data_IF_254236335745
#
_entry.id   IF_254236335745
#
_cell.length_a   1.000
_cell.length_b   1.000
_cell.length_c   1.000
_cell.angle_alpha   90.00
_cell.angle_beta   90.00
_cell.angle_gamma   90.00
#
_symmetry.space_group_name_H-M   'P 1'
#
loop_
_entity.id
_entity.type
_entity.pdbx_description
1 polymer ?
#
# COMPACT_ATOMS: atom_id res chain seq x y z
N UNK A 1 -3.64 12.80 7.59
CA UNK A 1 -4.36 14.06 6.44
C UNK A 1 -4.64 13.25 5.18
N UNK A 2 -6.40 13.62 5.52
CA UNK A 2 -6.53 13.47 3.88
C UNK A 2 -6.73 14.28 2.96
N UNK A 3 -5.44 13.82 1.72
CA UNK A 3 -4.53 14.20 0.94
C UNK A 3 -5.67 14.76 -0.18
N UNK A 4 -6.56 16.11 0.10
CA UNK A 4 -7.31 16.26 -0.94
C UNK A 4 -6.84 16.50 -2.34
N UNK A 5 -7.21 15.72 -3.25
CA UNK A 5 -6.55 15.39 -3.88
C UNK A 5 -5.57 16.54 -5.40
N UNK A 6 -4.34 16.79 -4.81
CA UNK A 6 -3.19 17.85 -5.21
C UNK A 6 -3.09 17.89 -6.49
N UNK A 7 -3.04 18.91 -7.63
CA UNK A 7 -2.56 18.77 -8.89
C UNK A 7 -0.74 18.94 -8.88
N UNK A 8 -0.62 18.23 -9.88
CA UNK A 8 1.18 18.68 -10.47
C UNK A 8 1.56 19.38 -11.38
N UNK A 9 2.30 20.60 -10.52
CA UNK A 9 3.06 22.25 -11.76
C UNK A 9 3.47 21.14 -12.86
N UNK A 10 3.76 21.43 -13.72
CA UNK A 10 4.40 21.25 -14.84
C UNK A 10 5.04 22.38 -15.83
N UNK A 11 6.16 22.22 -15.42
CA UNK A 11 6.70 23.73 -15.96
C UNK A 11 7.92 23.18 -17.45
N UNK A 12 7.48 23.29 -18.12
CA UNK A 12 8.23 22.61 -19.56
C UNK A 12 7.90 23.76 -20.62
N UNK A 13 8.91 23.92 -21.63
CA UNK A 13 8.54 24.89 -22.86
C UNK A 13 7.85 23.60 -24.07
N UNK A 14 8.62 22.74 -23.99
CA UNK A 14 8.08 21.75 -25.44
C UNK A 14 6.96 21.16 -24.91
N UNK A 15 5.49 21.48 -25.97
CA UNK A 15 4.53 21.20 -26.01
C UNK A 15 4.26 19.86 -25.86
N UNK A 16 5.62 19.25 -27.02
CA UNK A 16 5.06 17.59 -27.22
C UNK A 16 5.64 16.78 -25.63
N UNK A 17 6.78 17.56 -24.96
CA UNK A 17 7.18 16.93 -23.64
C UNK A 17 5.77 16.84 -22.79
N UNK A 18 5.49 18.25 -22.45
CA UNK A 18 3.99 18.49 -21.68
C UNK A 18 3.11 17.15 -22.11
N UNK A 19 2.97 17.19 -23.36
CA UNK A 19 1.52 16.19 -23.81
C UNK A 19 2.03 15.25 -23.15
N UNK A 20 3.32 14.54 -23.28
CA UNK A 20 3.75 13.33 -22.84
C UNK A 20 3.66 12.94 -21.80
N UNK A 21 3.88 13.96 -20.71
CA UNK A 21 4.18 13.77 -19.51
C UNK A 21 2.90 14.26 -19.14
N UNK A 22 2.15 15.21 -19.26
CA UNK A 22 0.59 14.92 -18.62
C UNK A 22 -0.33 13.39 -19.51
N UNK A 23 0.25 13.08 -20.50
CA UNK A 23 -0.88 12.08 -20.40
C UNK A 23 -0.50 10.71 -19.62
N UNK A 24 0.72 10.24 -19.26
CA UNK A 24 1.67 9.07 -18.67
C UNK A 24 1.09 9.45 -17.06
N UNK A 25 1.19 10.47 -16.47
CA UNK A 25 0.34 10.68 -15.47
C UNK A 25 -0.78 10.87 -15.08
N UNK A 26 -1.85 11.31 -15.73
CA UNK A 26 -2.96 10.63 -16.14
C UNK A 26 -3.41 9.48 -16.02
N UNK A 27 -3.08 8.70 -17.06
CA UNK A 27 -3.26 7.22 -17.25
C UNK A 27 -3.05 6.40 -16.28
N UNK A 28 -1.71 6.73 -15.71
CA UNK A 28 -1.37 5.78 -14.68
C UNK A 28 -1.21 6.38 -13.36
N UNK A 29 -1.56 7.79 -13.35
CA UNK A 29 -1.55 7.81 -11.10
C UNK A 29 -3.40 8.75 -11.05
N UNK A 30 -3.68 9.22 -12.62
CA UNK A 30 -4.97 9.60 -12.28
C UNK A 30 -5.19 11.27 -11.60
N UNK A 31 -3.89 12.06 -11.67
CA UNK A 31 -4.08 12.90 -11.23
C UNK A 31 -3.73 13.85 -12.60
N UNK A 32 -4.38 15.39 -12.04
CA UNK A 32 -4.49 16.32 -12.70
C UNK A 32 -3.31 17.34 -12.85
N UNK A 33 -2.51 17.51 -14.13
CA UNK A 33 -1.38 18.40 -14.25
C UNK A 33 -1.86 19.83 -14.85
N UNK A 34 -1.45 20.86 -14.02
CA UNK A 34 -1.60 22.12 -15.10
C UNK A 34 0.34 22.13 -15.41
N UNK A 35 0.08 22.72 -16.47
CA UNK A 35 1.38 23.49 -17.62
C UNK A 35 1.17 24.44 -17.76
N UNK A 36 2.97 24.95 -17.75
CA UNK A 36 3.54 26.66 -18.08
C UNK A 36 4.58 26.15 -18.78
N UNK A 37 4.64 27.07 -19.83
CA UNK A 37 5.89 27.01 -20.29
C UNK A 37 6.98 28.10 -19.83
N UNK A 38 6.65 29.02 -19.13
CA UNK A 38 7.43 29.97 -18.74
C UNK A 38 7.70 30.39 -16.74
N UNK A 39 8.72 31.31 -16.61
CA UNK A 39 8.39 31.60 -15.53
C UNK A 39 7.37 32.84 -15.12
N UNK A 40 7.14 33.22 -16.46
CA UNK A 40 5.81 34.49 -15.51
C UNK A 40 5.16 33.70 -16.10
N UNK A 41 4.39 32.22 -16.78
CA UNK A 41 3.13 31.99 -16.57
C UNK A 41 3.26 30.86 -15.06
N UNK A 42 4.39 30.86 -15.06
CA UNK A 42 4.64 29.28 -13.36
C UNK A 42 4.08 31.07 -12.30
N UNK A 43 4.95 31.75 -12.59
CA UNK A 43 4.41 33.20 -11.26
C UNK A 43 2.65 33.13 -11.09
N UNK A 44 2.25 33.43 -12.13
CA UNK A 44 0.72 33.72 -12.65
C UNK A 44 -0.17 32.34 -11.68
N UNK A 45 0.35 31.32 -12.15
CA UNK A 45 -0.53 29.77 -11.44
C UNK A 45 -0.15 30.33 -10.14
N UNK A 46 0.91 30.11 -9.52
CA UNK A 46 1.50 30.11 -8.05
C UNK A 46 0.49 30.70 -7.39
N UNK A 47 0.36 32.72 -7.49
CA UNK A 47 -0.27 33.33 -7.54
C UNK A 47 -2.04 33.32 -6.81
N UNK A 48 -2.47 32.44 -7.99
CA UNK A 48 -3.85 31.89 -8.15
C UNK A 48 -4.31 30.56 -7.00
N UNK A 49 -2.85 29.17 -7.19
CA UNK A 49 -3.82 29.04 -7.41
C UNK A 49 -2.38 27.65 -6.25
N UNK A 50 -1.63 28.31 -5.58
CA UNK A 50 -0.25 27.50 -4.70
C UNK A 50 -1.02 26.42 -3.87
N UNK A 51 -1.91 26.80 -3.07
CA UNK A 51 -2.67 25.81 -2.53
C UNK A 51 -2.77 24.03 -3.07
N UNK A 52 -2.89 24.46 -4.21
CA UNK A 52 -4.22 23.05 -4.96
C UNK A 52 -2.17 22.16 -5.66
N UNK A 53 -1.13 22.37 -5.47
CA UNK A 53 -0.13 21.76 -5.87
C UNK A 53 0.91 21.17 -4.70
N UNK A 54 0.73 19.80 -5.02
CA UNK A 54 1.51 19.00 -4.01
C UNK A 54 2.68 18.73 -4.40
N UNK A 55 3.37 18.54 -6.05
CA UNK A 55 4.69 18.65 -6.52
C UNK A 55 4.84 19.39 -7.73
N UNK A 56 6.37 19.62 -7.78
CA UNK A 56 6.13 20.37 -9.25
C UNK A 56 7.30 20.01 -9.85
N UNK A 57 7.20 19.36 -11.37
CA UNK A 57 8.12 19.02 -12.26
C UNK A 57 8.84 20.00 -13.14
N UNK A 58 10.02 20.72 -13.33
CA UNK A 58 10.71 21.98 -13.70
C UNK A 58 11.70 21.22 -14.63
N UNK A 59 11.52 21.91 -15.72
CA UNK A 59 12.79 22.30 -16.80
C UNK A 59 13.52 23.22 -16.36
N UNK A 60 14.68 23.08 -16.41
CA UNK A 60 15.76 24.20 -15.99
C UNK A 60 16.07 24.95 -17.53
N UNK A 61 15.41 24.62 -18.61
CA UNK A 61 15.82 25.10 -19.81
C UNK A 61 14.64 25.92 -20.16
N UNK A 62 14.28 26.98 -19.56
CA UNK A 62 12.95 27.57 -19.89
C UNK A 62 13.44 29.09 -20.89
N UNK A 63 12.27 29.63 -21.85
CA UNK A 63 12.98 30.85 -22.85
C UNK A 63 13.28 31.77 -21.70
N UNK A 64 12.27 32.23 -20.81
CA UNK A 64 12.62 33.43 -19.43
C UNK A 64 13.72 33.19 -18.31
N UNK A 65 14.06 32.13 -18.35
CA UNK A 65 14.35 31.20 -17.29
C UNK A 65 15.81 30.46 -17.51
N UNK A 66 16.89 31.21 -18.35
CA UNK A 66 17.99 30.33 -18.45
C UNK A 66 18.97 29.59 -17.58
N UNK A 67 18.41 30.29 -16.39
CA UNK A 67 19.39 29.70 -15.07
C UNK A 67 18.74 28.57 -13.93
N UNK A 68 17.85 28.00 -14.83
CA UNK A 68 17.15 27.53 -13.46
C UNK A 68 16.52 28.36 -12.39
N UNK A 69 15.68 29.58 -12.33
CA UNK A 69 15.67 30.56 -11.32
C UNK A 69 13.91 30.04 -10.91
N UNK A 70 13.63 29.64 -12.08
CA UNK A 70 12.54 28.55 -11.50
C UNK A 70 12.29 27.81 -10.59
N UNK A 71 13.20 26.89 -10.03
CA UNK A 71 13.23 26.29 -8.80
C UNK A 71 12.88 26.94 -7.84
N UNK A 72 14.01 28.14 -7.45
CA UNK A 72 14.12 29.10 -6.62
C UNK A 72 12.14 29.41 -6.62
N UNK A 73 11.75 30.22 -7.81
CA UNK A 73 10.34 30.58 -7.15
C UNK A 73 9.62 29.76 -6.93
N UNK A 74 9.30 28.25 -7.58
CA UNK A 74 8.65 27.37 -6.79
C UNK A 74 8.89 26.83 -5.48
N UNK A 75 10.12 26.71 -4.87
CA UNK A 75 11.09 26.53 -3.64
C UNK A 75 10.25 26.74 -2.38
N UNK A 76 10.53 28.65 -2.80
CA UNK A 76 10.30 29.50 -2.30
C UNK A 76 8.71 29.46 -1.78
N UNK A 77 7.89 29.02 -2.96
CA UNK A 77 6.29 28.76 -2.96
C UNK A 77 6.04 27.78 -1.76
N UNK A 78 7.25 27.09 -1.05
CA UNK A 78 6.33 26.07 -0.24
C UNK A 78 6.55 24.65 -0.89
N UNK A 79 6.31 24.56 -2.63
CA UNK A 79 6.03 23.50 -3.24
C UNK A 79 7.50 22.39 -3.42
N UNK A 80 7.45 20.99 -3.15
CA UNK A 80 8.14 20.33 -3.35
C UNK A 80 8.60 20.22 -5.13
N UNK A 81 9.58 19.96 -5.54
CA UNK A 81 10.01 20.16 -6.97
C UNK A 81 11.17 18.78 -7.39
N UNK A 82 11.05 18.54 -8.59
CA UNK A 82 11.72 17.31 -9.57
C UNK A 82 11.84 18.07 -10.47
N UNK A 83 13.68 18.33 -10.36
CA UNK A 83 14.05 18.67 -11.61
C UNK A 83 14.22 17.81 -13.12
N UNK A 84 13.83 17.98 -14.00
CA UNK A 84 13.84 17.57 -15.75
C UNK A 84 14.24 18.21 -16.53
N UNK A 85 15.44 17.81 -16.90
CA UNK A 85 15.92 18.67 -18.07
C UNK A 85 16.97 17.94 -18.58
N UNK A 86 17.44 18.63 -19.66
CA UNK A 86 18.15 17.76 -20.73
C UNK A 86 19.59 18.44 -20.55
N UNK A 87 20.14 19.43 -19.62
CA UNK A 87 21.48 19.80 -19.27
C UNK A 87 21.90 18.67 -17.94
N UNK A 88 23.06 17.55 -18.62
CA UNK A 88 23.52 16.99 -17.97
C UNK A 88 24.92 17.18 -17.25
N UNK A 89 25.54 18.47 -17.05
CA UNK A 89 26.46 18.86 -16.41
C UNK A 89 26.79 19.02 -15.28
N UNK A 90 27.44 18.38 -14.70
CA UNK A 90 28.09 17.92 -13.57
C UNK A 90 28.17 18.76 -12.38
N UNK A 91 28.56 20.33 -12.94
CA UNK A 91 28.39 21.76 -12.13
C UNK A 91 26.99 21.85 -11.71
N UNK A 92 26.07 22.03 -12.40
CA UNK A 92 24.51 22.36 -12.18
C UNK A 92 24.01 21.49 -11.91
N UNK A 93 23.93 20.75 -11.84
CA UNK A 93 23.81 19.08 -11.18
C UNK A 93 24.00 19.06 -9.68
N UNK A 94 25.53 19.60 -9.24
CA UNK A 94 26.03 19.46 -7.54
C UNK A 94 25.27 20.78 -7.26
N UNK A 95 24.98 21.82 -7.93
CA UNK A 95 24.72 22.97 -7.23
C UNK A 95 22.99 22.81 -7.29
N UNK A 96 22.14 22.15 -8.16
CA UNK A 96 20.91 21.79 -7.83
C UNK A 96 20.52 20.99 -6.51
N UNK A 97 21.30 20.45 -6.32
CA UNK A 97 21.33 18.83 -5.53
C UNK A 97 21.43 19.78 -3.88
N UNK A 98 21.93 20.58 -3.85
CA UNK A 98 22.50 21.49 -2.39
C UNK A 98 20.65 21.96 -2.29
N UNK A 99 20.42 22.28 -3.42
CA UNK A 99 18.93 23.03 -3.01
C UNK A 99 17.64 22.38 -2.32
N UNK A 100 16.44 22.14 -1.36
CA UNK A 100 15.82 21.42 -1.02
C UNK A 100 14.92 20.75 -2.16
N UNK A 101 15.68 20.04 -3.48
CA UNK A 101 14.57 19.31 -4.01
C UNK A 101 14.47 17.82 -4.35
N UNK A 102 13.69 17.60 -4.50
CA UNK A 102 13.18 16.10 -4.55
C UNK A 102 13.60 15.13 -5.66
N UNK A 103 13.95 15.13 -6.18
CA UNK A 103 14.96 14.65 -7.57
C UNK A 103 15.44 15.30 -8.08
N UNK A 104 16.30 14.73 -9.49
CA UNK A 104 16.98 15.85 -10.29
C UNK A 104 17.22 14.52 -11.12
N UNK A 105 16.31 14.31 -12.67
CA UNK A 105 16.16 13.48 -13.86
C UNK A 105 16.69 14.37 -14.79
N UNK A 106 17.76 13.29 -15.70
CA UNK A 106 18.13 13.81 -17.08
C UNK A 106 17.30 13.86 -17.99
N UNK A 107 16.94 14.38 -19.22
CA UNK A 107 16.34 14.07 -20.16
C UNK A 107 17.02 13.42 -21.28
N UNK A 108 17.14 11.76 -21.36
CA UNK A 108 18.45 11.63 -22.34
C UNK A 108 17.60 10.50 -23.53
N UNK A 109 15.91 9.88 -22.85
CA UNK A 109 15.18 8.59 -23.76
C UNK A 109 13.89 8.76 -23.02
N UNK A 110 13.02 7.74 -23.90
CA UNK A 110 11.43 8.02 -23.86
C UNK A 110 11.11 7.30 -22.42
N UNK A 111 12.37 6.85 -21.85
CA UNK A 111 11.96 5.97 -20.27
C UNK A 111 12.41 6.40 -19.30
N UNK A 112 12.39 7.76 -19.51
CA UNK A 112 12.67 8.38 -18.17
C UNK A 112 11.83 9.30 -17.64
N UNK A 113 10.37 9.41 -18.62
CA UNK A 113 9.28 9.56 -18.12
C UNK A 113 8.69 8.66 -17.27
N UNK A 114 8.92 7.06 -17.64
CA UNK A 114 8.67 6.28 -16.95
C UNK A 114 9.28 6.22 -15.22
N UNK A 115 10.20 6.66 -15.35
CA UNK A 115 11.13 7.09 -14.63
C UNK A 115 10.71 7.85 -13.37
N UNK A 116 10.14 8.88 -14.11
CA UNK A 116 9.20 10.03 -13.31
C UNK A 116 8.03 10.07 -12.71
N UNK A 117 7.45 9.09 -13.38
CA UNK A 117 6.08 8.53 -13.47
C UNK A 117 6.49 7.66 -11.76
N UNK A 118 7.21 7.36 -12.07
CA UNK A 118 7.51 5.69 -10.98
C UNK A 118 7.80 6.69 -9.57
N UNK A 119 8.51 7.27 -9.84
CA UNK A 119 9.08 8.71 -8.79
C UNK A 119 7.95 9.20 -7.96
N UNK A 120 6.89 9.83 -8.75
CA UNK A 120 5.83 10.42 -8.39
C UNK A 120 4.56 9.65 -7.32
N UNK A 121 4.73 7.92 -8.07
CA UNK A 121 3.93 7.53 -7.37
C UNK A 121 4.52 6.71 -6.19
N UNK A 122 5.70 6.76 -5.69
CA UNK A 122 6.86 6.33 -4.75
C UNK A 122 6.58 7.41 -3.81
N UNK A 123 6.57 8.94 -4.01
CA UNK A 123 6.19 10.04 -3.51
C UNK A 123 4.94 10.18 -2.86
N UNK A 124 4.19 9.50 -3.34
CA UNK A 124 2.48 9.66 -3.32
C UNK A 124 2.56 8.05 -1.99
N UNK A 125 3.08 7.33 -1.99
CA UNK A 125 3.08 6.52 -1.32
C UNK A 125 3.98 6.46 0.35
N UNK A 126 4.99 7.72 -0.38
CA UNK A 126 5.67 7.64 1.15
C UNK A 126 4.74 8.37 2.27
N UNK A 127 3.85 9.84 1.56
CA UNK A 127 3.23 9.78 2.36
C UNK A 127 2.43 9.17 3.67
N UNK A 128 2.41 7.63 3.53
CA UNK A 128 1.40 7.02 4.44
C UNK A 128 2.80 6.14 5.37
N UNK A 129 4.53 6.02 4.98
CA UNK A 129 5.47 5.80 5.31
C UNK A 129 6.26 6.47 6.38
N UNK A 130 6.43 5.12 7.74
CA UNK A 130 7.31 6.13 8.99
C UNK A 130 8.58 5.34 8.45
N UNK A 131 9.57 6.05 8.81
CA UNK A 131 10.78 5.46 8.81
C UNK A 131 11.51 6.05 10.63
N UNK A 132 12.12 4.93 10.97
CA UNK A 132 13.00 4.84 12.49
C UNK A 132 14.29 5.56 12.27
N UNK A 133 14.80 6.68 12.49
CA UNK A 133 16.26 7.19 12.67
C UNK A 133 17.20 7.08 13.95
N UNK A 134 17.54 6.43 14.22
CA UNK A 134 18.90 5.92 15.17
C UNK A 134 20.51 6.07 15.15
N UNK A 135 20.29 7.34 15.59
CA UNK A 135 21.96 7.50 15.84
C UNK A 135 22.32 8.59 17.36
N UNK A 136 23.33 8.66 17.76
CA UNK A 136 23.57 9.36 18.84
C UNK A 136 23.61 10.92 18.62
N UNK A 137 24.41 11.43 17.34
CA UNK A 137 24.28 12.73 17.03
C UNK A 137 23.05 13.44 16.28
N UNK A 138 22.46 14.38 17.51
CA UNK A 138 21.39 15.03 17.16
C UNK A 138 21.28 15.88 15.34
N UNK A 139 22.56 16.02 14.99
CA UNK A 139 23.13 16.66 14.35
C UNK A 139 22.73 15.76 12.85
N UNK A 140 23.24 14.96 12.96
CA UNK A 140 23.25 13.92 12.05
C UNK A 140 21.33 13.18 12.04
N UNK A 141 20.63 12.96 12.54
CA UNK A 141 19.62 12.71 12.69
C UNK A 141 18.58 13.58 12.18
N UNK A 142 18.58 15.18 12.68
CA UNK A 142 17.90 16.12 11.57
C UNK A 142 18.68 16.30 10.55
N UNK A 143 19.80 15.98 9.82
CA UNK A 143 20.10 15.82 8.65
C UNK A 143 19.07 14.91 8.25
N UNK A 144 19.51 13.31 8.31
CA UNK A 144 18.42 12.62 7.99
C UNK A 144 17.00 12.99 7.72
N UNK A 145 16.88 13.13 9.10
CA UNK A 145 15.11 13.53 8.50
C UNK A 145 15.22 14.53 7.79
N UNK A 146 15.47 15.89 7.38
CA UNK A 146 15.33 16.54 6.22
C UNK A 146 15.32 16.07 5.46
N UNK A 147 16.16 14.91 4.73
CA UNK A 147 16.40 14.58 3.21
C UNK A 147 14.70 13.53 3.34
N UNK A 148 14.36 12.31 4.33
CA UNK A 148 13.72 11.67 4.63
C UNK A 148 12.07 12.87 3.65
N UNK A 149 11.77 13.75 4.79
CA UNK A 149 10.89 14.90 4.68
C UNK A 149 10.66 15.09 3.53
N UNK A 150 11.45 15.35 2.45
CA UNK A 150 11.27 15.40 1.14
C UNK A 150 11.01 15.04 0.38
N UNK A 151 11.13 13.84 0.83
CA UNK A 151 10.57 12.63 0.22
C UNK A 151 8.75 12.04 0.40
N UNK A 152 8.11 13.23 1.23
CA UNK A 152 7.48 12.90 2.17
C UNK A 152 7.14 11.85 2.79
N UNK A 153 8.43 11.83 3.76
CA UNK A 153 8.30 10.11 4.76
C UNK A 153 8.16 10.61 5.91
N UNK A 154 7.55 10.33 7.04
CA UNK A 154 6.89 10.48 8.51
C UNK A 154 8.40 9.96 8.87
N UNK A 155 8.97 10.70 9.47
CA UNK A 155 10.30 10.46 10.58
C UNK A 155 9.92 10.40 11.89
N UNK A 156 10.26 8.92 12.62
CA UNK A 156 10.64 8.70 14.30
C UNK A 156 12.12 8.67 14.68
N UNK A 157 12.63 9.61 15.58
CA UNK A 157 13.70 9.91 15.85
C UNK A 157 14.23 8.84 17.25
N UNK A 158 15.38 7.90 16.99
CA UNK A 158 15.64 7.23 18.74
C UNK A 158 17.25 7.85 18.96
N UNK A 159 18.04 7.72 19.65
CA UNK A 159 19.20 8.16 20.17
C UNK A 159 20.19 7.34 20.53
N UNK A 160 19.67 6.09 20.24
CA UNK A 160 20.31 4.73 20.81
C UNK A 160 19.31 3.42 20.46
N UNK A 161 20.06 2.14 20.68
CA UNK A 161 19.40 0.66 20.33
C UNK A 161 18.34 0.54 21.30
N UNK A 162 18.33 1.27 22.53
CA UNK A 162 16.95 1.00 23.43
C UNK A 162 15.73 1.48 23.04
N UNK A 163 16.09 2.77 23.12
CA UNK A 163 14.93 3.94 22.66
C UNK A 163 14.40 3.67 21.30
N UNK A 164 15.29 2.70 20.48
CA UNK A 164 14.91 2.48 18.90
C UNK A 164 13.78 1.12 19.00
N UNK A 165 14.43 0.35 20.17
CA UNK A 165 13.71 -0.83 19.85
C UNK A 165 11.80 -0.50 20.71
N UNK A 166 12.08 0.34 21.88
CA UNK A 166 10.71 0.98 22.28
C UNK A 166 10.03 1.94 21.55
N UNK A 167 10.73 2.03 20.37
CA UNK A 167 10.03 3.45 19.41
C UNK A 167 9.12 1.75 18.54
N UNK A 168 10.30 0.99 17.82
CA UNK A 168 9.20 0.01 17.29
C UNK A 168 8.25 -0.92 17.73
N UNK A 169 8.31 -0.98 19.11
CA UNK A 169 7.04 -1.74 19.63
C UNK A 169 6.01 -0.63 20.10
N UNK A 170 5.95 0.85 20.11
CA UNK A 170 4.94 1.46 20.18
C UNK A 170 4.52 1.78 18.94
N UNK A 171 5.22 1.60 17.56
CA UNK A 171 4.69 1.74 16.07
C UNK A 171 4.84 1.00 15.28
N UNK A 172 3.98 0.19 15.22
CA UNK A 172 3.54 -0.85 13.92
C UNK A 172 3.65 -0.54 12.50
N UNK A 173 3.78 0.47 12.35
CA UNK A 173 3.73 1.10 11.15
C UNK A 173 5.49 1.60 10.31
N UNK A 174 6.34 1.32 11.25
CA UNK A 174 7.44 1.63 11.13
C UNK A 174 7.86 -0.06 10.31
N UNK A 175 8.39 0.67 9.04
CA UNK A 175 9.25 -0.26 7.78
C UNK A 175 10.28 -0.14 7.12
N UNK A 176 10.72 0.74 8.04
CA UNK A 176 12.17 0.84 7.31
C UNK A 176 12.89 1.84 8.41
N UNK A 177 13.88 1.47 8.70
CA UNK A 177 14.91 1.65 10.20
C UNK A 177 16.21 2.00 9.23
N UNK A 178 16.81 3.41 9.97
CA UNK A 178 18.41 3.79 9.29
C UNK A 178 19.22 3.93 10.72
N UNK A 179 19.75 3.00 11.40
CA UNK A 179 20.54 2.95 12.18
C UNK A 179 22.06 3.39 12.39
N UNK A 180 22.52 4.11 12.77
CA UNK A 180 23.93 4.29 13.17
C UNK A 180 24.92 2.68 13.87
N UNK A 181 26.04 2.32 13.92
CA UNK A 181 26.65 1.50 14.18
C UNK A 181 26.90 1.75 15.65
N UNK A 182 27.80 2.80 15.62
CA UNK A 182 28.12 3.31 17.16
C UNK A 182 27.60 4.15 17.92
N UNK A 183 27.17 3.64 18.93
CA UNK A 183 25.75 4.26 19.60
C UNK A 183 25.99 3.59 21.08
N UNK A 184 25.68 4.79 21.92
CA UNK A 184 26.38 4.67 23.22
C UNK A 184 24.97 3.37 23.93
N UNK A 185 24.87 2.46 24.90
CA UNK A 185 23.98 1.92 26.09
C UNK A 185 23.38 0.67 24.82
N UNK A 186 23.35 0.89 23.78
CA UNK A 186 23.14 -0.45 22.66
C UNK A 186 23.78 0.13 21.62
N UNK A 187 24.66 -1.06 20.79
CA UNK A 187 25.44 -0.24 19.25
C UNK A 187 23.98 -0.62 18.26
N UNK A 188 24.30 -0.54 16.74
CA UNK A 188 23.60 -1.11 15.59
C UNK A 188 23.96 -2.37 15.80
N UNK A 189 24.91 -3.25 15.59
CA UNK A 189 25.13 -4.49 16.10
C UNK A 189 23.52 -5.02 16.69
N UNK A 190 24.10 -4.79 18.11
CA UNK A 190 23.09 -5.72 19.02
C UNK A 190 21.18 -5.03 18.57
N UNK A 191 21.24 -3.74 18.67
CA UNK A 191 20.02 -3.41 18.20
C UNK A 191 19.25 -4.56 17.02
N UNK A 192 20.18 -4.30 15.68
CA UNK A 192 19.85 -5.13 14.52
C UNK A 192 19.57 -6.74 15.05
N UNK A 193 20.43 -7.31 15.92
CA UNK A 193 20.48 -8.62 16.10
C UNK A 193 18.61 -8.61 17.28
N UNK A 194 18.24 -7.99 18.10
CA UNK A 194 17.26 -7.29 19.06
C UNK A 194 15.78 -7.88 17.94
N UNK A 195 16.10 -6.45 17.27
CA UNK A 195 15.34 -6.60 16.20
C UNK A 195 14.87 -7.35 15.29
N UNK A 196 15.73 -8.48 14.70
CA UNK A 196 14.98 -9.59 14.01
C UNK A 196 14.73 -11.02 15.19
N UNK A 197 14.74 -10.67 16.14
CA UNK A 197 14.21 -11.54 17.28
C UNK A 197 12.46 -11.02 17.32
N UNK A 198 12.06 -9.82 16.62
CA UNK A 198 10.79 -9.43 16.37
C UNK A 198 10.15 -9.28 15.15
N UNK A 199 11.36 -9.18 14.03
CA UNK A 199 10.43 -8.02 12.79
C UNK A 199 11.37 -9.22 12.04
N UNK A 200 10.84 -9.83 10.89
CA UNK A 200 12.01 -10.69 9.62
C UNK A 200 12.59 -9.45 8.70
N UNK A 201 13.45 -9.51 8.03
CA UNK A 201 13.82 -9.13 7.09
C UNK A 201 12.52 -8.44 5.79
N UNK A 202 11.85 -9.35 5.91
CA UNK A 202 10.61 -8.79 4.66
C UNK A 202 9.51 -7.87 5.23
N UNK A 203 9.38 -7.57 6.65
CA UNK A 203 8.77 -7.20 7.83
C UNK A 203 9.77 -5.73 7.52
N UNK A 204 10.74 -5.67 7.57
CA UNK A 204 11.57 -4.65 8.40
C UNK A 204 12.68 -4.59 7.93
N UNK A 205 12.99 -3.35 6.70
CA UNK A 205 14.60 -2.91 6.10
C UNK A 205 14.60 -2.26 7.00
N UNK A 206 16.65 -2.79 7.43
CA UNK A 206 16.86 -2.29 8.59
C UNK A 206 18.58 -1.42 7.40
N UNK A 207 18.65 -0.19 7.60
CA UNK A 207 20.31 0.33 6.67
C UNK A 207 20.96 0.51 7.80
N UNK A 208 22.27 -0.27 7.88
CA UNK A 208 23.02 0.26 8.67
C UNK A 208 23.79 1.01 8.06
N UNK A 209 24.52 2.41 9.17
CA UNK A 209 25.39 3.68 9.04
C UNK A 209 26.40 3.53 9.49
N UNK A 210 27.65 3.87 8.74
CA UNK A 210 29.04 3.48 9.39
C UNK A 210 29.83 5.05 9.22
N UNK A 211 31.18 5.09 10.02
CA UNK A 211 31.58 6.42 10.05
C UNK A 211 33.16 5.49 9.01
N UNK A 212 32.99 4.49 9.09
CA UNK A 212 34.04 3.74 8.85
C UNK A 212 34.22 3.11 7.47
N UNK A 213 35.10 3.22 6.99
CA UNK A 213 35.29 2.61 5.54
C UNK A 213 35.45 1.32 5.69
N UNK A 214 36.31 0.39 6.81
CA UNK A 214 36.37 -0.86 7.32
C UNK A 214 35.11 -1.75 7.05
N UNK A 215 35.77 -2.37 5.79
CA UNK A 215 34.72 -3.68 5.35
C UNK A 215 34.34 -4.67 6.13
N UNK A 216 34.88 -4.63 7.06
CA UNK A 216 34.48 -5.66 8.21
C UNK A 216 33.10 -5.15 9.14
N UNK A 217 32.81 -3.65 9.22
CA UNK A 217 31.61 -3.02 9.97
C UNK A 217 30.35 -3.34 9.44
N UNK A 218 30.38 -3.11 7.86
CA UNK A 218 29.80 -3.41 6.72
C UNK A 218 28.98 -5.25 6.61
N UNK A 219 30.38 -5.86 6.96
CA UNK A 219 30.33 -7.24 6.57
C UNK A 219 29.46 -7.28 8.42
N UNK A 220 29.40 -7.02 9.53
CA UNK A 220 29.10 -7.16 10.54
C UNK A 220 27.68 -6.91 10.61
N UNK A 221 27.44 -5.74 10.24
CA UNK A 221 25.91 -5.17 9.86
C UNK A 221 24.91 -6.63 9.15
N UNK A 222 25.47 -6.54 8.11
CA UNK A 222 24.61 -7.28 7.25
C UNK A 222 24.98 -8.67 8.03
N UNK A 223 25.65 -9.56 8.84
CA UNK A 223 25.71 -10.53 9.29
C UNK A 223 24.33 -10.70 10.32
N UNK A 224 24.45 -9.52 11.01
CA UNK A 224 23.19 -9.03 12.53
C UNK A 224 22.00 -9.46 11.42
N UNK A 225 21.80 -9.23 10.72
CA UNK A 225 20.76 -8.94 10.20
C UNK A 225 19.72 -7.84 9.07
N UNK A 226 21.22 -6.65 9.31
CA UNK A 226 20.99 -5.62 8.16
C UNK A 226 20.18 -5.76 6.61
N UNK A 227 19.82 -5.29 5.92
CA UNK A 227 19.38 -5.48 4.87
C UNK A 227 20.29 -4.73 3.85
N UNK A 228 20.84 -3.50 4.10
CA UNK A 228 21.90 -2.56 3.27
C UNK A 228 22.72 -2.06 4.18
N UNK A 229 23.69 -1.27 3.85
CA UNK A 229 24.29 -0.52 4.53
C UNK A 229 24.82 0.61 3.89
N UNK A 230 25.28 1.73 4.43
CA UNK A 230 25.53 2.91 4.40
C UNK A 230 27.34 3.63 5.13
N UNK A 231 27.83 4.29 3.93
CA UNK A 231 29.63 4.44 4.70
C UNK A 231 29.50 6.17 5.03
N UNK A 232 30.06 6.80 5.34
CA UNK A 232 29.67 7.91 5.82
C UNK A 232 31.24 8.70 5.46
N UNK A 233 31.24 9.79 4.67
CA UNK A 233 29.61 10.47 4.17
C UNK A 233 29.30 9.83 2.97
N UNK A 234 28.45 10.04 2.74
CA UNK A 234 27.41 9.34 1.69
C UNK A 234 26.82 10.70 0.99
N UNK A 235 27.17 10.78 -0.72
CA UNK A 235 26.00 11.57 -1.46
C UNK A 235 24.51 11.33 -1.20
N UNK A 236 23.78 12.25 -1.59
CA UNK A 236 22.19 12.72 -1.45
C UNK A 236 21.68 11.56 -2.46
N UNK A 237 22.20 11.44 -3.74
CA UNK A 237 22.35 10.11 -4.72
C UNK A 237 22.02 8.74 -4.08
N UNK A 238 23.24 8.72 -2.97
CA UNK A 238 23.50 7.57 -2.80
C UNK A 238 22.61 6.78 -1.68
N UNK A 239 22.65 7.90 -1.30
CA UNK A 239 21.05 7.95 0.76
C UNK A 239 20.14 7.36 -0.05
N UNK A 240 19.65 8.20 -1.41
CA UNK A 240 17.94 7.83 -1.90
C UNK A 240 18.25 6.35 -2.80
N UNK A 241 19.23 6.45 -3.18
CA UNK A 241 19.12 5.06 -4.01
C UNK A 241 18.94 3.51 -3.45
N UNK A 242 19.32 3.94 -2.09
CA UNK A 242 19.32 2.43 -0.63
C UNK A 242 17.92 2.49 -0.27
N UNK A 243 17.56 3.69 0.55
CA UNK A 243 15.90 4.15 0.91
C UNK A 243 15.25 3.60 -0.20
N UNK A 244 15.06 3.81 -1.25
CA UNK A 244 13.88 3.81 -2.57
C UNK A 244 14.21 2.34 -2.99
N UNK A 245 15.28 1.44 -3.00
CA UNK A 245 15.31 0.42 -3.38
C UNK A 245 14.85 -0.63 -1.86
N UNK A 246 15.23 -0.28 -1.06
CA UNK A 246 14.43 -0.67 0.44
C UNK A 246 13.01 -0.80 0.48
N UNK A 247 12.39 0.40 0.03
CA UNK A 247 10.74 0.76 0.35
C UNK A 247 10.68 -0.28 -1.13
N UNK A 248 11.13 -0.07 -1.98
CA UNK A 248 10.63 -1.13 -3.24
C UNK A 248 10.36 -2.65 -3.32
N UNK A 249 11.44 -3.05 -2.49
CA UNK A 249 11.31 -4.44 -2.01
C UNK A 249 10.33 -4.67 -1.00
N UNK A 250 10.50 -4.01 0.30
CA UNK A 250 8.97 -4.38 0.81
C UNK A 250 7.40 -4.18 0.34
N UNK A 251 7.61 -3.29 -0.45
CA UNK A 251 6.54 -3.30 -1.60
C UNK A 251 5.71 -4.05 -2.30
N UNK A 252 7.07 -4.68 -3.05
CA UNK A 252 7.18 -5.88 -4.17
C UNK A 252 6.99 -7.18 -3.35
N UNK A 253 7.17 -7.52 -2.18
CA UNK A 253 7.16 -8.20 -1.21
C UNK A 253 5.71 -8.37 -0.71
N UNK A 254 5.19 -7.05 -0.05
CA UNK A 254 3.28 -7.22 0.31
C UNK A 254 2.80 -6.92 -1.19
N UNK A 255 2.81 -6.90 -2.00
CA UNK A 255 2.34 -6.88 -3.07
C UNK A 255 1.91 -8.71 -3.39
N UNK A 256 3.21 -9.05 -3.63
CA UNK A 256 3.62 -10.07 -3.60
C UNK A 256 2.65 -11.63 -2.78
N UNK A 257 2.62 -11.05 -1.59
CA UNK A 257 2.26 -11.61 -0.22
C UNK A 257 0.45 -11.26 -0.34
N UNK A 258 -0.09 -10.21 -0.79
CA UNK A 258 -1.20 -9.64 -0.98
C UNK A 258 -2.02 -10.51 -1.84
N UNK A 259 -1.08 -10.81 -3.62
CA UNK A 259 -1.52 -11.70 -4.63
C UNK A 259 -1.32 -13.23 -4.34
N UNK A 260 -0.87 -13.53 -3.32
CA UNK A 260 -0.94 -14.72 -2.70
C UNK A 260 -1.74 -14.96 -2.07
N UNK A 261 -2.76 -14.23 -1.24
CA UNK A 261 -3.90 -14.66 -0.21
C UNK A 261 -5.22 -13.75 -0.59
N UNK A 262 -5.19 -12.88 -1.44
CA UNK A 262 -6.23 -12.39 -2.14
C UNK A 262 -6.76 -12.94 -3.40
N UNK A 263 -8.46 -12.99 -3.32
CA UNK A 263 -8.55 -12.92 -5.16
C UNK A 263 -8.55 -11.98 -6.11
N UNK A 264 -8.01 -11.46 -6.80
CA UNK A 264 -7.76 -10.60 -7.60
C UNK A 264 -9.00 -9.85 -8.38
N UNK A 265 -10.02 -10.35 -8.47
CA UNK A 265 -11.27 -10.21 -8.93
C UNK A 265 -11.69 -9.27 -8.21
N UNK A 266 -12.24 -9.94 -6.20
CA UNK A 266 -12.67 -9.41 -5.46
C UNK A 266 -12.43 -8.69 -4.58
N UNK A 267 -10.66 -8.81 -4.42
CA UNK A 267 -10.13 -8.19 -3.16
C UNK A 267 -10.36 -8.66 -1.87
N UNK A 268 -11.05 -9.98 -1.51
CA UNK A 268 -11.03 -10.84 -0.98
C UNK A 268 -9.88 -12.14 -0.27
N UNK A 269 -9.82 -12.24 0.75
CA UNK A 269 -9.26 -13.55 0.69
C UNK A 269 -9.71 -14.79 -0.10
N UNK A 270 -8.36 -15.24 -0.63
CA UNK A 270 -8.72 -16.48 -1.59
C UNK A 270 -8.67 -18.01 -1.00
N UNK A 271 -9.35 -18.47 -1.84
CA UNK A 271 -9.45 -20.15 -1.41
C UNK A 271 -8.20 -20.75 -0.38
N UNK A 272 -7.13 -20.23 -0.71
CA UNK A 272 -5.90 -21.15 -0.09
C UNK A 272 -5.92 -20.36 0.94
N UNK A 273 -5.77 -18.83 1.44
CA UNK A 273 -5.74 -18.52 2.11
C UNK A 273 -7.15 -18.79 3.36
N UNK A 274 -8.30 -18.82 3.06
CA UNK A 274 -9.36 -19.73 4.02
C UNK A 274 -8.67 -20.91 4.56
N UNK A 275 -8.34 -21.51 3.86
CA UNK A 275 -7.87 -22.72 4.68
C UNK A 275 -6.74 -22.62 5.48
N UNK A 276 -5.54 -22.05 5.08
CA UNK A 276 -5.00 -21.65 5.96
C UNK A 276 -4.91 -21.33 7.29
N UNK A 277 -5.63 -20.55 7.05
CA UNK A 277 -6.34 -19.62 8.31
C UNK A 277 -7.66 -20.08 8.89
N UNK A 278 -8.67 -20.74 8.04
CA UNK A 278 -9.79 -21.55 8.97
C UNK A 278 -9.08 -22.56 9.64
N UNK A 279 -8.37 -23.29 9.63
CA UNK A 279 -7.74 -24.24 10.30
C UNK A 279 -7.33 -23.78 11.54
N UNK A 280 -6.80 -22.56 11.63
CA UNK A 280 -5.41 -21.97 12.98
C UNK A 280 -7.09 -21.68 13.57
N UNK A 281 -8.27 -20.41 12.72
CA UNK A 281 -9.15 -20.18 13.66
C UNK A 281 -10.53 -21.31 14.59
N UNK A 282 -10.32 -23.13 13.53
CA UNK A 282 -11.02 -23.67 13.79
C UNK A 282 -9.98 -24.03 15.71
N UNK A 283 -8.79 -24.48 15.23
CA UNK A 283 -8.18 -24.94 16.66
C UNK A 283 -7.72 -24.21 17.45
N UNK A 284 -8.03 -22.44 17.36
CA UNK A 284 -8.38 -21.71 18.54
C UNK A 284 -9.51 -21.77 19.40
N UNK A 285 -10.70 -21.68 18.22
CA UNK A 285 -12.11 -21.92 18.63
C UNK A 285 -12.09 -23.04 20.10
N UNK A 286 -11.53 -24.08 19.37
CA UNK A 286 -11.14 -25.45 20.18
C UNK A 286 -10.77 -25.42 21.14
N UNK A 287 -9.88 -24.85 21.30
CA UNK A 287 -8.97 -24.99 22.50
C UNK A 287 -9.53 -23.60 23.61
N UNK A 288 -9.51 -22.80 23.32
CA UNK A 288 -10.55 -21.67 23.87
C UNK A 288 -11.92 -21.89 24.14
N UNK A 289 -12.56 -22.73 24.08
CA UNK A 289 -14.43 -23.44 24.31
C UNK A 289 -15.37 -22.48 23.36
N UNK A 290 -14.30 -21.73 22.30
CA UNK A 290 -15.14 -20.26 21.52
C UNK A 290 -15.99 -21.19 20.73
N UNK A 291 -17.08 -20.41 20.59
CA UNK A 291 -18.26 -20.96 19.57
C UNK A 291 -17.40 -20.57 17.82
N UNK A 292 -17.66 -21.34 16.73
CA UNK A 292 -17.40 -21.05 15.90
C UNK A 292 -18.42 -21.77 14.76
N UNK A 293 -18.58 -20.74 13.45
CA UNK A 293 -19.52 -21.07 12.72
C UNK A 293 -18.85 -20.66 11.38
N UNK A 294 -19.03 -21.06 10.33
CA UNK A 294 -18.70 -21.96 9.23
C UNK A 294 -20.00 -21.52 8.26
N UNK A 295 -19.93 -20.69 7.24
CA UNK A 295 -21.07 -20.38 6.62
C UNK A 295 -20.75 -20.18 4.83
N UNK A 296 -21.32 -20.67 3.95
CA UNK A 296 -21.05 -21.03 2.53
C UNK A 296 -21.91 -20.30 1.85
N UNK A 297 -21.42 -18.83 1.00
CA UNK A 297 -22.78 -18.36 0.45
C UNK A 297 -22.28 -18.33 -1.08
N UNK A 298 -23.51 -18.29 -2.26
CA UNK A 298 -23.48 -19.10 -3.71
C UNK A 298 -24.39 -17.81 -4.12
N UNK A 299 -23.80 -17.49 -5.55
CA UNK A 299 -24.99 -16.35 -6.36
C UNK A 299 -25.83 -16.85 -6.78
N UNK A 300 -27.35 -16.90 -6.57
CA UNK A 300 -28.13 -17.54 -7.39
C UNK A 300 -28.41 -17.14 -8.65
N UNK A 301 -28.55 -18.37 -9.76
CA UNK A 301 -28.39 -17.86 -11.12
C UNK A 301 -27.62 -17.19 -11.42
N UNK A 302 -26.29 -16.78 -10.76
CA UNK A 302 -25.02 -16.14 -12.20
C UNK A 302 -24.87 -16.59 -13.15
N UNK A 303 -24.72 -17.99 -13.50
CA UNK A 303 -24.78 -18.16 -14.65
C UNK A 303 -25.58 -17.13 -15.55
N UNK A 304 -26.87 -17.48 -15.30
CA UNK A 304 -28.07 -16.56 -16.28
C UNK A 304 -27.54 -14.94 -16.60
N UNK A 305 -26.96 -14.35 -15.17
CA UNK A 305 -26.25 -12.67 -14.93
C UNK A 305 -25.01 -13.03 -16.41
N UNK A 306 -24.06 -13.82 -16.39
CA UNK A 306 -23.41 -14.01 -17.50
C UNK A 306 -23.82 -14.30 -18.87
N UNK A 307 -25.33 -14.94 -18.87
CA UNK A 307 -25.38 -15.41 -20.18
C UNK A 307 -26.26 -14.36 -21.12
N UNK A 308 -27.01 -13.60 -20.26
CA UNK A 308 -27.80 -12.46 -20.24
C UNK A 308 -26.89 -11.26 -20.98
N UNK A 309 -26.19 -11.32 -19.72
CA UNK A 309 -25.10 -9.50 -19.47
C UNK A 309 -23.85 -9.30 -19.79
N UNK A 310 -23.48 -10.60 -20.19
CA UNK A 310 -21.64 -11.01 -20.33
C UNK A 310 -21.26 -10.69 -19.38
N UNK A 311 -20.21 -11.80 -19.28
CA UNK A 311 -18.95 -11.55 -18.16
C UNK A 311 -18.10 -10.86 -17.84
N UNK A 312 -18.39 -9.26 -18.48
CA UNK A 312 -17.74 -8.38 -17.61
C UNK A 312 -19.01 -8.23 -16.67
N UNK A 313 -20.35 -7.86 -17.07
CA UNK A 313 -21.24 -7.53 -15.67
C UNK A 313 -21.47 -8.52 -14.38
N UNK A 314 -20.97 -9.76 -14.97
CA UNK A 314 -20.92 -10.87 -13.82
C UNK A 314 -19.96 -10.61 -13.22
N UNK A 315 -18.73 -9.87 -13.33
CA UNK A 315 -17.56 -9.97 -12.21
C UNK A 315 -17.58 -8.43 -11.74
N UNK A 316 -18.81 -7.14 -12.59
CA UNK A 316 -19.54 -6.45 -11.50
C UNK A 316 -20.01 -6.73 -10.36
N UNK A 317 -21.01 -8.16 -10.91
CA UNK A 317 -22.08 -8.61 -9.40
C UNK A 317 -21.14 -9.24 -8.87
N UNK A 318 -19.99 -9.77 -9.05
CA UNK A 318 -19.51 -9.99 -7.95
C UNK A 318 -18.23 -9.60 -6.98
N UNK A 319 -18.08 -8.50 -7.49
CA UNK A 319 -17.46 -7.52 -6.81
C UNK A 319 -18.54 -6.23 -5.91
N UNK A 320 -19.56 -5.95 -6.42
CA UNK A 320 -21.05 -5.47 -5.92
C UNK A 320 -21.49 -6.47 -4.69
N UNK A 321 -21.45 -7.75 -5.16
CA UNK A 321 -21.83 -8.76 -4.06
C UNK A 321 -20.46 -9.07 -2.70
N UNK A 322 -19.69 -8.64 -3.00
CA UNK A 322 -18.63 -9.09 -2.46
C UNK A 322 -17.74 -7.78 -1.23
N UNK A 323 -18.49 -6.58 -2.13
CA UNK A 323 -18.41 -5.26 -1.10
C UNK A 323 -19.56 -5.05 0.17
N UNK A 324 -20.59 -5.42 -0.44
CA UNK A 324 -21.66 -5.84 0.84
C UNK A 324 -22.01 -6.69 1.75
N UNK A 325 -20.68 -7.72 1.29
CA UNK A 325 -20.81 -8.57 2.59
C UNK A 325 -19.30 -8.69 3.54
N UNK A 326 -18.63 -7.47 2.74
CA UNK A 326 -17.38 -7.22 3.67
C UNK A 326 -17.87 -6.00 4.43
N UNK A 327 -18.86 -5.21 3.92
CA UNK A 327 -19.20 -3.98 4.76
C UNK A 327 -20.37 -4.57 6.27
N UNK A 328 -20.48 -5.75 6.11
CA UNK A 328 -21.20 -6.93 7.53
C UNK A 328 -20.09 -7.38 8.10
N UNK A 329 -19.20 -7.82 8.18
CA UNK A 329 -17.72 -8.47 8.68
C UNK A 329 -17.64 -7.82 9.10
N UNK A 330 -17.11 -8.87 10.42
CA UNK A 330 -15.94 -7.71 11.23
C UNK A 330 -14.69 -8.07 11.34
N UNK A 331 -13.48 -7.11 11.40
CA UNK A 331 -12.36 -7.50 11.21
C UNK A 331 -12.01 -9.08 11.55
N UNK A 332 -11.89 -9.37 13.14
CA UNK A 332 -11.82 -10.79 13.39
C UNK A 332 -12.55 -11.60 12.64
N UNK A 333 -13.04 -11.53 12.18
CA UNK A 333 -13.78 -12.45 10.98
C UNK A 333 -12.77 -12.74 9.76
N UNK A 334 -12.81 -14.14 9.43
CA UNK A 334 -12.48 -14.46 8.03
C UNK A 334 -13.35 -14.65 6.75
N UNK A 335 -13.46 -14.08 5.74
CA UNK A 335 -14.67 -13.85 4.90
C UNK A 335 -13.59 -14.22 3.31
N UNK A 336 -13.33 -14.91 2.54
CA UNK A 336 -13.12 -15.54 1.32
C UNK A 336 -13.87 -15.94 0.24
N UNK A 337 -13.57 -15.32 -0.68
CA UNK A 337 -13.84 -16.06 -2.31
C UNK A 337 -13.39 -17.55 -2.13
N UNK A 338 -14.06 -18.36 -2.55
CA UNK A 338 -13.82 -19.73 -2.68
C UNK A 338 -13.75 -20.25 -3.89
N UNK A 339 -14.23 -19.68 -5.11
CA UNK A 339 -14.11 -19.85 -6.55
C UNK A 339 -15.63 -19.73 -7.17
N UNK A 340 -15.44 -19.30 -8.44
CA UNK A 340 -16.49 -19.23 -9.20
C UNK A 340 -17.28 -18.08 -9.12
N UNK A 341 -18.74 -18.10 -8.23
CA UNK A 341 -19.85 -17.42 -7.73
C UNK A 341 -19.57 -17.60 -6.00
N UNK A 342 -18.95 -18.33 -5.36
CA UNK A 342 -18.93 -19.40 -4.08
C UNK A 342 -17.76 -18.14 -3.20
N UNK A 343 -18.68 -17.98 -2.04
CA UNK A 343 -17.75 -17.17 -0.55
C UNK A 343 -18.14 -17.63 0.80
N UNK A 344 -17.29 -17.57 1.10
CA UNK A 344 -17.48 -18.29 2.95
C UNK A 344 -16.77 -17.39 3.92
N UNK A 345 -17.67 -17.22 4.99
CA UNK A 345 -17.21 -16.72 6.46
C UNK A 345 -17.25 -17.38 7.50
N UNK A 346 -15.60 -16.90 7.85
CA UNK A 346 -15.77 -17.90 9.02
C UNK A 346 -15.86 -16.84 10.71
N UNK A 347 -16.57 -16.80 11.00
CA UNK A 347 -17.22 -16.57 12.87
C UNK A 347 -17.09 -17.09 13.97
N UNK A 348 -16.35 -16.28 14.94
CA UNK A 348 -16.20 -16.91 16.16
C UNK A 348 -17.10 -15.85 17.34
N UNK A 349 -17.43 -16.31 18.46
CA UNK A 349 -18.33 -15.31 19.45
C UNK A 349 -19.83 -15.62 18.60
N UNK A 350 -20.11 -16.18 18.05
CA UNK A 350 -21.59 -16.03 17.89
C UNK A 350 -22.34 -17.75 18.03
N UNK A 351 -23.88 -17.74 18.88
CA UNK A 351 -24.30 -18.69 18.83
C UNK A 351 -25.44 -18.33 17.57
N UNK A 352 -25.84 -19.76 17.34
CA UNK A 352 -27.18 -20.50 16.47
C UNK A 352 -27.74 -19.04 15.89
N UNK A 353 -28.34 -18.62 16.67
CA UNK A 353 -29.70 -17.39 16.24
C UNK A 353 -28.90 -16.75 16.08
N UNK A 354 -27.85 -15.64 16.68
CA UNK A 354 -27.04 -14.87 16.32
C UNK A 354 -26.30 -14.84 14.57
N UNK A 355 -25.95 -16.46 14.74
CA UNK A 355 -25.57 -16.41 13.14
C UNK A 355 -26.03 -16.89 11.99
N UNK A 356 -27.47 -17.02 12.55
CA UNK A 356 -28.76 -17.16 11.31
C UNK A 356 -28.43 -15.76 10.92
N UNK A 357 -29.01 -15.05 11.94
CA UNK A 357 -29.94 -13.26 11.87
C UNK A 357 -28.80 -12.43 11.38
N UNK A 358 -27.13 -12.59 11.04
CA UNK A 358 -26.01 -11.80 10.62
C UNK A 358 -26.33 -12.61 9.45
N UNK A 359 -26.38 -13.45 8.96
CA UNK A 359 -26.34 -14.16 7.28
C UNK A 359 -28.22 -14.25 6.97
N UNK A 360 -29.09 -13.56 7.42
CA UNK A 360 -30.26 -13.37 7.17
C UNK A 360 -30.05 -11.89 6.63
N UNK A 361 -29.62 -11.45 7.51
CA UNK A 361 -29.33 -9.51 7.31
C UNK A 361 -28.32 -9.72 5.71
N UNK A 362 -27.42 -10.53 5.41
CA UNK A 362 -26.26 -10.36 4.30
C UNK A 362 -27.48 -10.81 3.58
N UNK A 363 -28.06 -11.69 3.26
CA UNK A 363 -29.14 -12.29 2.06
C UNK A 363 -30.64 -10.92 1.63
N UNK A 364 -30.32 -10.34 3.00
CA UNK A 364 -31.64 -9.30 2.59
C UNK A 364 -31.29 -8.18 1.87
N UNK A 365 -29.92 -7.92 2.42
CA UNK A 365 -29.25 -6.99 1.62
C UNK A 365 -28.76 -7.05 -0.01
N UNK A 366 -28.79 -8.42 0.00
CA UNK A 366 -28.48 -8.78 -1.41
C UNK A 366 -29.91 -7.83 -2.40
N UNK A 367 -30.67 -8.77 -1.88
CA UNK A 367 -31.92 -8.41 -2.60
C UNK A 367 -32.04 -6.75 -2.83
N UNK A 368 -31.67 -6.08 -1.44
CA UNK A 368 -32.30 -4.41 -1.09
C UNK A 368 -31.39 -3.64 -2.16
N UNK A 369 -30.31 -4.39 -2.75
CA UNK A 369 -28.89 -3.59 -3.08
C UNK A 369 -29.19 -4.06 -4.71
N UNK A 370 -29.56 -3.97 -5.78
CA UNK A 370 -29.30 -4.27 -7.08
C UNK A 370 -28.34 -3.85 -7.54
N UNK A 371 -27.38 -4.72 -8.73
CA UNK A 371 -26.30 -3.83 -8.92
C UNK A 371 -26.87 -3.01 -10.57
N UNK A 372 -26.88 -1.81 -10.17
CA UNK A 372 -26.97 -0.69 -11.28
C UNK A 372 -26.46 -0.90 -12.43
N UNK A 373 -26.61 -1.31 -13.64
CA UNK A 373 -25.70 -1.23 -14.92
C UNK A 373 -26.48 -0.65 -16.18
N UNK A 374 -26.08 0.36 -17.03
CA UNK A 374 -26.57 1.08 -17.83
C UNK A 374 -28.22 1.81 -17.20
N UNK A 375 -28.19 1.98 -15.70
CA UNK A 375 -29.42 2.28 -15.52
C UNK A 375 -30.51 1.57 -15.40
N UNK A 376 -30.20 0.40 -15.50
CA UNK A 376 -31.14 -1.10 -15.56
C UNK A 376 -30.45 -1.59 -14.50
N UNK A 377 -31.54 -2.12 -13.41
CA UNK A 377 -31.20 -2.56 -11.90
C UNK A 377 -31.37 -4.21 -12.21
N UNK A 378 -30.44 -4.67 -11.99
CA UNK A 378 -29.80 -6.33 -12.21
C UNK A 378 -29.81 -6.88 -10.87
N UNK A 379 -31.27 -7.35 -10.45
CA UNK A 379 -31.70 -8.22 -9.42
C UNK A 379 -30.53 -9.30 -8.56
N UNK A 380 -29.63 -9.35 -7.50
CA UNK A 380 -28.87 -10.36 -6.99
C UNK A 380 -29.62 -10.92 -5.68
N UNK A 381 -29.49 -12.52 -5.70
CA UNK A 381 -29.76 -13.36 -4.51
C UNK A 381 -28.78 -13.86 -3.87
N UNK A 382 -28.42 -14.26 -3.25
CA UNK A 382 -28.07 -15.45 -2.60
C UNK A 382 -28.61 -16.31 -1.63
N UNK A 383 -27.66 -17.66 -1.86
CA UNK A 383 -28.25 -19.22 -1.08
C UNK A 383 -27.22 -19.20 -0.07
N UNK A 384 -27.76 -19.22 1.11
CA UNK A 384 -26.59 -19.65 2.37
C UNK A 384 -26.65 -20.77 2.92
N UNK A 385 -25.03 -21.30 3.14
CA UNK A 385 -25.84 -22.73 4.11
C UNK A 385 -24.94 -22.32 5.30
N UNK A 386 -25.28 -22.75 6.65
CA UNK A 386 -24.27 -22.72 7.65
C UNK A 386 -24.08 -23.76 8.70
N UNK A 387 -22.86 -23.59 9.53
CA UNK A 387 -23.04 -24.66 10.75
C UNK A 387 -22.55 -24.18 11.85
N UNK A 388 -22.66 -24.53 12.78
CA UNK A 388 -22.33 -24.06 14.26
C UNK A 388 -22.05 -25.22 15.16
N UNK A 389 -21.50 -26.52 14.06
CA UNK A 389 -21.37 -27.87 14.78
C UNK A 389 -20.33 -27.91 14.71
N UNK A 390 -19.60 -28.07 15.81
CA UNK A 390 -17.57 -28.24 16.17
C UNK A 390 -17.87 -29.74 15.92
N UNK A 391 -17.39 -30.18 14.44
CA UNK A 391 -16.76 -31.51 14.10
C UNK A 391 -15.33 -31.89 14.36
N UNK A 392 -14.54 -32.67 14.05
CA UNK A 392 -13.32 -33.28 13.95
C UNK A 392 -12.43 -32.37 13.59
N UNK A 393 -12.26 -31.90 12.28
CA UNK A 393 -11.54 -30.74 11.77
C UNK A 393 -12.40 -29.59 10.95
N UNK A 394 -11.80 -28.83 10.16
CA UNK A 394 -12.12 -27.25 9.83
C UNK A 394 -12.89 -27.44 8.52
N UNK A 395 -12.30 -28.31 7.34
CA UNK A 395 -13.08 -29.37 6.10
C UNK A 395 -14.56 -29.85 6.18
N UNK A 396 -14.51 -30.87 7.66
CA UNK A 396 -15.14 -31.23 7.91
C UNK A 396 -17.14 -30.10 8.25
N UNK A 397 -16.45 -28.82 8.89
CA UNK A 397 -17.28 -28.10 9.38
C UNK A 397 -17.96 -27.32 7.84
N UNK A 398 -16.58 -27.28 6.96
CA UNK A 398 -17.28 -27.23 5.71
C UNK A 398 -17.72 -27.49 4.48
N UNK A 399 -17.73 -28.97 4.45
CA UNK A 399 -18.28 -29.80 3.99
C UNK A 399 -20.01 -29.93 4.62
N UNK A 400 -20.18 -29.59 5.68
CA UNK A 400 -21.68 -29.33 6.67
C UNK A 400 -22.01 -28.09 6.24
N UNK A 401 -21.82 -26.93 5.85
CA UNK A 401 -22.44 -26.11 5.55
C UNK A 401 -22.44 -25.65 3.46
N UNK A 402 -21.54 -26.48 3.45
CA UNK A 402 -21.98 -27.01 1.74
C UNK A 402 -23.33 -27.74 1.84
N UNK A 403 -23.64 -28.82 2.54
CA UNK A 403 -24.23 -29.43 2.81
C UNK A 403 -25.87 -28.75 2.76
N UNK A 404 -25.50 -27.87 3.77
CA UNK A 404 -26.95 -26.87 4.13
C UNK A 404 -27.10 -25.93 2.86
N UNK A 405 -26.11 -25.26 2.30
CA UNK A 405 -26.29 -24.44 1.09
C UNK A 405 -26.78 -25.33 -0.30
N UNK A 406 -27.20 -26.89 -0.05
CA UNK A 406 -27.23 -27.41 -1.30
C UNK A 406 -28.76 -27.54 -1.06
N UNK A 407 -29.64 -27.78 0.15
CA UNK A 407 -30.93 -27.57 0.64
C UNK A 407 -31.35 -26.32 0.72
N UNK A 408 -30.80 -25.09 0.65
CA UNK A 408 -30.84 -24.09 0.24
C UNK A 408 -31.07 -23.80 -0.70
N UNK A 409 -30.52 -24.05 -2.07
CA UNK A 409 -30.69 -24.18 -3.21
C UNK A 409 -31.90 -25.03 -3.90
N UNK A 410 -32.14 -26.31 -3.25
CA UNK A 410 -33.23 -26.91 -3.74
C UNK A 410 -34.94 -26.30 -3.11
N UNK A 411 -34.50 -25.82 -1.95
CA UNK A 411 -35.68 -25.68 -1.20
C UNK A 411 -36.47 -24.21 -2.06
N UNK A 412 -35.66 -23.78 -2.49
CA UNK A 412 -36.36 -22.57 -3.83
C UNK A 412 -35.39 -21.39 -3.78
N UNK A 413 -33.98 -21.61 -3.12
CA UNK A 413 -32.55 -20.59 -3.21
C UNK A 413 -33.35 -19.16 -2.26
N UNK A 414 -32.33 -17.98 -2.65
CA UNK A 414 -33.00 -16.81 -1.82
C UNK A 414 -32.75 -17.11 -0.34
N UNK A 415 -32.39 -18.27 0.48
CA UNK A 415 -32.78 -18.68 1.81
C UNK A 415 -30.85 -18.55 2.59
N UNK A 416 -31.32 -18.62 3.97
CA UNK A 416 -29.84 -19.45 4.57
C UNK A 416 -31.10 -20.57 5.42
N UNK A 417 -29.96 -21.84 5.61
CA UNK A 417 -30.45 -23.18 5.66
C UNK A 417 -28.81 -23.62 6.59
N UNK A 418 -29.33 -24.00 8.11
CA UNK A 418 -28.73 -24.21 9.01
C UNK A 418 -28.55 -25.69 8.89
N UNK A 419 -27.14 -26.11 8.62
CA UNK A 419 -27.19 -27.85 9.35
C UNK A 419 -27.48 -28.41 10.27
N UNK A 420 -28.13 -29.27 10.35
CA UNK A 420 -28.79 -30.00 11.64
C UNK A 420 -27.92 -31.03 11.26
N UNK A 421 -27.26 -32.03 12.46
CA UNK A 421 -27.13 -33.64 12.56
C UNK A 421 -28.69 -34.33 12.33
#
# INVERSE_FOLDING_TARGET
MSINIKKILLVEDSLAIQAAIKLAIKNQLNLDVVTARTITETRRILQKSRAEFFLAILDLNLPDSPEGSVVDLVLLSGIPAVILTSKADDITREYMMKKPIVDYIIKKRMHEIQYLVDGIKRILGNTKRTVLVVDDSSTFRSLIRNLLERQFLTVIEASDGIEALKALEENKYVNLVITDYNMPNMDGEEFIVKAREMYSRNELSIIGVSASDESAISIKLLKAGANDFLTKPFSHEEFFCRINHSIDAIESINTLRESAITDFLTGLFNRKYLFDSGYKFFENAKRENINISVAVLDVDYFKNINDVHGHNVGDMALKHIARIINQQVRVSDLLARVGGEEFCIVSINHGDSVTFSFLDRIRLLMTENPLIYNETPIELSVSIGFTTVVMNNFEEMLNDAYKALYLAKNSGRNRVVQFSI
#
